data_IF_105549446388
#
_entry.id   IF_105549446388
#
_cell.length_a   1.000
_cell.length_b   1.000
_cell.length_c   1.000
_cell.angle_alpha   90.00
_cell.angle_beta   90.00
_cell.angle_gamma   90.00
#
_symmetry.space_group_name_H-M   'P 1'
#
loop_
_entity.id
_entity.type
_entity.pdbx_description
1 polymer ?
#
# COMPACT_ATOMS: atom_id res chain seq x y z
N UNK A 1 10.54 -4.42 6.84
CA UNK A 1 9.45 -4.61 5.76
C UNK A 1 9.49 -5.84 5.41
N UNK A 2 10.55 -6.87 5.12
CA UNK A 2 10.43 -8.58 5.03
C UNK A 2 9.91 -8.90 6.09
N UNK A 3 10.14 -8.99 7.25
CA UNK A 3 8.95 -9.93 8.68
C UNK A 3 7.87 -9.58 8.59
N UNK A 4 7.33 -8.02 8.26
CA UNK A 4 6.25 -8.15 8.33
C UNK A 4 5.21 -8.47 7.10
N UNK A 5 5.67 -8.66 6.17
CA UNK A 5 4.98 -9.12 4.34
C UNK A 5 5.00 -10.45 4.62
N UNK A 6 6.18 -11.28 5.33
CA UNK A 6 6.29 -12.91 5.34
C UNK A 6 4.95 -12.71 6.54
N UNK A 7 4.60 -12.08 7.83
CA UNK A 7 3.50 -12.58 8.69
C UNK A 7 2.24 -11.95 7.90
N UNK A 8 1.99 -11.26 7.37
CA UNK A 8 0.92 -10.57 6.64
C UNK A 8 0.50 -11.44 5.26
N UNK A 9 1.22 -12.22 4.66
CA UNK A 9 1.25 -12.60 3.56
C UNK A 9 1.18 -13.99 3.54
N UNK A 10 2.07 -14.54 4.35
CA UNK A 10 2.63 -16.35 4.52
C UNK A 10 3.61 -16.74 3.55
N UNK A 11 3.92 -15.74 2.88
CA UNK A 11 5.00 -16.06 1.52
C UNK A 11 6.04 -16.98 2.60
N UNK A 12 6.56 -17.82 1.86
CA UNK A 12 8.02 -18.51 2.85
C UNK A 12 9.46 -17.45 2.15
N UNK A 13 9.62 -17.02 1.48
CA UNK A 13 10.21 -16.09 1.01
C UNK A 13 10.25 -14.54 0.34
N UNK A 14 10.83 -14.01 1.25
CA UNK A 14 10.02 -12.20 0.95
C UNK A 14 11.14 -11.22 1.21
N UNK A 15 11.77 -10.26 -0.26
CA UNK A 15 12.85 -9.39 0.23
C UNK A 15 12.39 -8.50 -0.55
N UNK A 16 12.61 -7.11 0.41
CA UNK A 16 12.59 -5.59 0.20
C UNK A 16 13.78 -4.98 -0.12
N UNK A 17 13.72 -4.30 -0.85
CA UNK A 17 14.86 -3.44 -1.82
C UNK A 17 14.27 -1.24 -1.42
N UNK A 18 14.88 -1.37 -0.79
CA UNK A 18 15.18 0.38 -1.09
C UNK A 18 16.14 1.18 -1.52
N UNK A 19 15.57 2.26 -2.88
CA UNK A 19 16.15 2.43 -3.68
C UNK A 19 16.53 3.89 -3.54
N UNK A 20 17.49 4.81 -3.20
CA UNK A 20 17.28 6.16 -3.14
C UNK A 20 17.91 6.51 -4.51
N UNK A 21 17.17 7.73 -4.73
CA UNK A 21 17.80 8.25 -6.13
C UNK A 21 17.40 10.07 -5.67
N UNK A 22 18.95 10.51 -5.99
CA UNK A 22 19.35 11.76 -5.98
C UNK A 22 19.00 12.97 -6.91
N UNK A 23 17.96 12.33 -7.73
CA UNK A 23 17.84 13.22 -9.25
C UNK A 23 17.09 14.33 -8.43
N UNK A 24 17.33 15.71 -9.80
CA UNK A 24 16.76 16.57 -9.61
C UNK A 24 16.08 16.84 -11.24
N UNK A 25 14.42 17.17 -11.12
CA UNK A 25 13.73 17.38 -9.86
C UNK A 25 13.55 15.88 -9.17
N UNK A 26 13.20 15.81 -8.16
CA UNK A 26 12.83 14.84 -6.92
C UNK A 26 11.89 14.07 -7.50
N UNK A 27 12.11 12.24 -7.70
CA UNK A 27 11.07 11.16 -7.91
C UNK A 27 10.26 11.30 -7.07
N UNK A 28 8.69 10.76 -7.54
CA UNK A 28 8.15 10.83 -6.66
C UNK A 28 7.81 9.25 -6.21
N UNK A 29 7.63 8.94 -4.92
CA UNK A 29 7.79 7.65 -3.87
C UNK A 29 6.70 6.62 -5.38
N UNK A 30 7.51 5.53 -5.74
CA UNK A 30 7.22 4.55 -6.46
C UNK A 30 7.46 2.95 -5.36
N UNK A 31 6.50 2.24 -5.45
CA UNK A 31 6.82 0.77 -4.86
C UNK A 31 6.33 -0.28 -6.09
N UNK A 32 7.26 -1.09 -6.50
CA UNK A 32 7.14 -2.48 -7.68
C UNK A 32 6.73 -3.05 -6.61
N UNK A 33 5.62 -4.11 -6.66
CA UNK A 33 5.66 -4.90 -6.13
C UNK A 33 5.40 -6.52 -7.06
N UNK A 34 6.29 -7.22 -6.66
CA UNK A 34 6.62 -8.43 -7.73
C UNK A 34 6.16 -9.87 -6.72
N UNK A 35 5.19 -10.36 -6.72
CA UNK A 35 4.41 -12.18 -6.42
C UNK A 35 5.11 -13.05 -7.52
N UNK A 36 5.07 -14.39 -7.26
CA UNK A 36 5.71 -15.58 -7.65
C UNK A 36 4.88 -16.47 -7.09
N UNK A 37 3.86 -16.87 -8.15
CA UNK A 37 2.93 -17.52 -8.17
C UNK A 37 2.73 -18.98 -8.91
N UNK A 38 2.52 -20.10 -8.21
CA UNK A 38 2.01 -21.37 -10.34
C UNK A 38 1.03 -21.18 -10.51
N UNK A 39 -0.12 -20.50 -9.56
CA UNK A 39 -1.42 -19.96 -10.47
C UNK A 39 -1.74 -18.73 -10.40
N UNK A 40 -2.68 -18.03 -11.03
CA UNK A 40 -3.31 -16.34 -10.82
C UNK A 40 -4.19 -16.56 -11.71
N UNK A 41 -4.94 -16.19 -11.15
CA UNK A 41 -6.39 -15.19 -11.77
C UNK A 41 -6.24 -13.64 -11.54
N UNK A 42 -5.47 -13.16 -13.08
CA UNK A 42 -5.00 -11.70 -13.59
C UNK A 42 -6.66 -10.58 -12.95
N UNK A 43 -8.02 -11.70 -13.62
CA UNK A 43 -9.11 -11.04 -13.81
C UNK A 43 -9.01 -10.65 -12.56
N UNK A 44 -9.18 -11.30 -11.46
CA UNK A 44 -9.22 -11.16 -10.33
C UNK A 44 -8.69 -10.47 -9.41
N UNK A 45 -7.53 -10.21 -10.05
CA UNK A 45 -5.98 -9.50 -8.57
C UNK A 45 -6.56 -8.34 -9.49
N UNK A 46 -6.61 -7.96 -10.61
CA UNK A 46 -6.93 -6.48 -11.17
C UNK A 46 -7.88 -5.73 -10.59
N UNK A 47 -8.87 -6.36 -10.23
CA UNK A 47 -10.26 -5.92 -9.59
C UNK A 47 -9.87 -5.91 -7.98
N UNK A 48 -9.69 -6.53 -7.60
CA UNK A 48 -9.00 -6.59 -5.97
C UNK A 48 -8.35 -5.81 -5.56
N UNK A 49 -7.20 -5.69 -6.36
CA UNK A 49 -6.27 -4.38 -6.94
C UNK A 49 -6.77 -3.08 -6.81
N UNK A 50 -7.69 -2.49 -7.44
CA UNK A 50 -8.74 -1.52 -7.70
C UNK A 50 -9.51 -1.17 -6.25
N UNK A 51 -10.17 -2.14 -5.91
CA UNK A 51 -10.60 -2.32 -4.86
C UNK A 51 -10.04 -1.84 -3.70
N UNK A 52 -9.12 -2.24 -3.51
CA UNK A 52 -7.41 -1.94 -2.41
C UNK A 52 -7.22 -0.34 -2.65
N UNK A 53 -6.66 0.16 -3.76
CA UNK A 53 -6.65 1.30 -4.47
C UNK A 53 -6.94 2.29 -3.40
N UNK A 54 -8.71 2.00 -4.24
CA UNK A 54 -9.81 2.85 -3.86
C UNK A 54 -9.80 3.12 -1.99
N UNK A 55 -9.71 2.28 -1.52
CA UNK A 55 -9.75 2.08 0.04
C UNK A 55 -8.46 2.69 0.63
N UNK A 56 -7.38 2.70 0.56
CA UNK A 56 -6.09 3.19 0.65
C UNK A 56 -6.10 4.66 0.33
N UNK A 57 -6.80 5.06 -0.85
CA UNK A 57 -7.21 6.48 -1.16
C UNK A 57 -8.30 7.54 -0.28
N UNK A 58 -9.18 6.85 0.41
CA UNK A 58 -9.89 7.26 1.67
C UNK A 58 -8.91 7.74 2.48
N UNK A 59 -7.82 7.15 3.07
CA UNK A 59 -6.76 8.22 4.02
C UNK A 59 -5.25 8.74 3.37
N UNK A 60 -4.85 8.19 1.80
CA UNK A 60 -3.91 8.51 1.30
C UNK A 60 -4.28 8.90 -0.25
N UNK A 61 -5.22 10.39 -0.44
CA UNK A 61 -5.52 10.46 -2.08
C UNK A 61 -4.59 10.63 -2.69
N UNK A 62 -3.15 10.74 -3.11
CA UNK A 62 -2.39 10.58 -3.64
C UNK A 62 -1.92 9.31 -4.32
N UNK A 63 -2.65 8.35 -3.68
CA UNK A 63 -1.65 6.61 -3.44
C UNK A 63 -2.79 5.89 -5.16
N UNK A 64 -1.71 5.63 -5.83
CA UNK A 64 -2.57 5.48 -7.12
C UNK A 64 -1.59 3.96 -7.80
N UNK A 65 -2.01 3.83 -8.95
CA UNK A 65 -1.44 2.70 -9.56
C UNK A 65 -0.99 3.25 -10.71
N UNK A 66 0.03 2.82 -10.88
CA UNK A 66 0.91 3.71 -12.03
C UNK A 66 1.14 2.61 -13.29
N UNK A 67 1.19 1.08 -12.72
CA UNK A 67 1.51 0.08 -13.38
C UNK A 67 0.24 -0.99 -13.20
N UNK A 68 -0.48 -1.26 -13.76
CA UNK A 68 -1.48 -2.34 -13.10
C UNK A 68 -1.34 -3.66 -13.43
N UNK A 69 -1.30 -4.51 -12.29
CA UNK A 69 -0.89 -5.51 -12.28
C UNK A 69 -0.85 -6.35 -14.17
N UNK A 70 0.29 -7.26 -13.88
CA UNK A 70 0.51 -7.90 -15.43
C UNK A 70 1.78 -8.83 -14.69
N UNK A 71 1.21 -9.50 -16.02
CA UNK A 71 2.53 -10.96 -15.71
C UNK A 71 3.44 -10.34 -16.07
N UNK A 72 5.03 -10.68 -15.59
CA UNK A 72 6.14 -10.05 -15.39
C UNK A 72 7.05 -11.28 -15.84
N UNK A 73 6.82 -11.93 -16.55
CA UNK A 73 7.80 -13.32 -16.66
C UNK A 73 7.02 -14.44 -16.17
N UNK A 74 7.46 -15.42 -16.43
CA UNK A 74 7.05 -17.12 -16.05
C UNK A 74 6.78 -16.85 -14.54
N UNK A 75 5.69 -17.03 -14.09
CA UNK A 75 5.12 -17.45 -12.50
C UNK A 75 5.11 -16.01 -12.21
N UNK A 76 5.21 -14.96 -12.67
CA UNK A 76 5.14 -13.56 -12.13
C UNK A 76 4.42 -12.64 -12.11
N UNK A 77 3.93 -12.20 -11.47
CA UNK A 77 2.45 -10.71 -11.20
C UNK A 77 4.18 -9.76 -10.60
N UNK A 78 3.49 -8.82 -11.68
CA UNK A 78 3.93 -7.18 -11.07
C UNK A 78 2.89 -6.27 -10.68
N UNK A 79 3.11 -5.01 -9.95
CA UNK A 79 1.98 -4.05 -9.90
C UNK A 79 2.95 -3.01 -9.50
N UNK A 80 2.81 -1.78 -9.95
CA UNK A 80 3.34 -0.31 -9.49
C UNK A 80 2.11 0.06 -9.05
N UNK A 81 3.01 0.97 -7.53
CA UNK A 81 1.93 2.03 -7.08
C UNK A 81 3.08 3.39 -6.93
N UNK A 82 1.89 4.47 -7.09
CA UNK A 82 2.97 5.42 -6.30
C UNK A 82 2.45 6.27 -5.22
N UNK A 83 2.95 7.42 -4.41
CA UNK A 83 2.24 8.10 -3.53
C UNK A 83 2.77 9.19 -3.62
N UNK A 84 1.47 9.85 -4.43
CA UNK A 84 1.60 11.81 -4.20
C UNK A 84 1.35 11.64 -2.27
N UNK A 85 2.26 12.99 -2.01
CA UNK A 85 2.22 13.18 -0.60
C UNK A 85 1.04 14.83 -0.64
N UNK A 86 0.49 14.69 0.18
CA UNK A 86 -0.57 15.99 0.70
C UNK A 86 -0.52 17.16 0.57
N UNK A 87 1.53 17.31 0.39
CA UNK A 87 2.01 18.67 0.47
C UNK A 87 1.45 19.67 1.89
N UNK A 88 1.54 18.69 2.74
CA UNK A 88 1.23 20.03 4.44
C UNK A 88 2.15 20.34 4.68
N UNK A 89 3.02 19.70 5.08
CA UNK A 89 4.19 20.17 6.20
C UNK A 89 5.37 19.72 5.19
N UNK A 90 5.60 18.66 4.47
CA UNK A 90 6.79 18.11 3.40
C UNK A 90 6.32 18.16 2.02
N UNK A 91 7.37 18.11 1.17
CA UNK A 91 7.10 18.74 -0.42
C UNK A 91 6.28 17.18 -0.71
N UNK A 92 5.35 17.67 -1.90
CA UNK A 92 4.25 16.28 -2.72
C UNK A 92 5.36 15.18 -2.64
N UNK A 93 6.88 14.86 -3.27
CA UNK A 93 7.22 14.01 -3.72
C UNK A 93 7.66 13.03 -2.25
N UNK A 94 7.79 13.76 -1.19
CA UNK A 94 7.88 13.01 0.08
C UNK A 94 6.55 12.26 0.31
N UNK A 95 5.95 11.26 -0.31
CA UNK A 95 5.38 10.39 -0.55
C UNK A 95 5.27 9.38 0.69
N UNK A 96 6.47 8.95 0.68
CA UNK A 96 6.54 7.95 1.80
C UNK A 96 6.43 8.23 3.34
N UNK A 97 6.73 9.50 3.58
CA UNK A 97 6.82 10.05 4.87
C UNK A 97 5.05 9.96 5.37
N UNK A 98 4.01 11.02 4.04
CA UNK A 98 2.95 10.94 4.03
C UNK A 98 1.82 9.46 4.18
N UNK A 99 2.38 8.73 3.66
CA UNK A 99 1.37 7.34 3.39
C UNK A 99 1.62 7.01 5.25
N UNK A 100 2.95 7.23 5.75
CA UNK A 100 3.26 6.43 7.22
C UNK A 100 2.43 7.15 8.10
N UNK A 101 2.05 8.14 7.92
CA UNK A 101 1.62 9.21 8.68
C UNK A 101 0.41 9.17 8.73
N UNK A 102 -0.26 9.14 7.33
CA UNK A 102 -1.94 8.56 7.20
C UNK A 102 -2.53 7.83 7.84
N UNK A 103 -1.76 6.30 7.76
CA UNK A 103 -1.92 5.52 8.01
C UNK A 103 -2.14 4.79 9.75
N UNK A 104 -0.73 5.91 9.99
CA UNK A 104 -1.11 5.33 11.61
C UNK A 104 -2.00 6.48 12.36
N UNK A 105 -3.02 7.64 11.35
CA UNK A 105 -4.03 8.60 12.36
C UNK A 105 -5.37 7.35 11.54
N UNK A 106 -5.26 6.58 10.24
CA UNK A 106 -6.54 6.05 10.06
C UNK A 106 -6.60 4.76 11.03
N UNK A 107 -5.24 4.13 11.23
CA UNK A 107 -5.38 3.01 12.39
C UNK A 107 -5.78 3.56 13.58
N UNK A 108 -5.72 5.06 13.96
CA UNK A 108 -5.86 5.35 15.10
C UNK A 108 -7.39 5.78 15.35
N UNK A 109 -8.04 6.31 14.22
CA UNK A 109 -9.24 6.25 13.89
C UNK A 109 -10.14 5.06 14.08
N UNK A 110 -10.02 4.25 13.29
CA UNK A 110 -10.22 2.49 13.36
C UNK A 110 -10.34 1.98 14.70
N UNK A 111 -9.03 2.06 15.70
CA UNK A 111 -9.26 1.92 17.16
C UNK A 111 -10.54 2.44 17.56
N UNK A 112 -10.66 3.63 17.59
CA UNK A 112 -11.45 4.50 18.64
C UNK A 112 -12.97 4.22 17.92
N UNK A 113 -13.38 3.98 16.80
CA UNK A 113 -14.62 3.77 16.17
C UNK A 113 -14.67 2.15 17.15
N UNK A 114 -14.46 1.00 16.79
CA UNK A 114 -14.47 -0.11 17.51
C UNK A 114 -14.56 -0.28 18.42
N UNK A 115 -13.59 0.44 19.30
CA UNK A 115 -14.10 0.49 21.15
C UNK A 115 -14.93 1.14 21.24
N UNK A 116 -15.49 2.53 20.50
CA UNK A 116 -17.01 2.52 20.83
C UNK A 116 -17.98 1.64 20.99
N UNK A 117 -18.46 1.01 19.71
CA UNK A 117 -18.61 0.13 19.20
C UNK A 117 -18.84 -1.27 20.07
N UNK A 118 -17.64 -1.81 20.80
CA UNK A 118 -17.49 -2.75 22.07
C UNK A 118 -18.16 -2.19 22.87
N UNK A 119 -17.99 -1.27 23.41
CA UNK A 119 -18.39 0.07 24.78
C UNK A 119 -20.00 -0.21 24.64
N UNK A 120 -21.04 0.08 23.17
CA UNK A 120 -22.35 -0.08 23.33
C UNK A 120 -23.05 -1.05 23.42
N UNK A 121 -22.18 -2.15 22.72
CA UNK A 121 -22.85 -3.63 22.86
C UNK A 121 -22.65 -4.48 24.41
N UNK A 122 -21.72 -3.34 25.09
CA UNK A 122 -21.62 -4.12 26.55
C UNK A 122 -22.69 -3.51 27.78
N UNK A 123 -23.19 -2.57 27.19
CA UNK A 123 -23.91 -1.73 28.25
C UNK A 123 -25.39 -1.63 27.25
N UNK A 124 -25.80 -2.26 26.79
CA UNK A 124 -27.25 -2.89 26.18
C UNK A 124 -27.18 -4.28 26.39
#
# INVERSE_FOLDING_TARGET
TENMATLLTGCSAVKSILVLNPAEPPVMMRTTVHVRAANFDLVRILQESRDLVAKVKSYVPGYDLVVEPHVAGSGQISATVKVLGSGYYLPEYSGNLDIINAAAVETATQHVHLSRLNHERITT
#
